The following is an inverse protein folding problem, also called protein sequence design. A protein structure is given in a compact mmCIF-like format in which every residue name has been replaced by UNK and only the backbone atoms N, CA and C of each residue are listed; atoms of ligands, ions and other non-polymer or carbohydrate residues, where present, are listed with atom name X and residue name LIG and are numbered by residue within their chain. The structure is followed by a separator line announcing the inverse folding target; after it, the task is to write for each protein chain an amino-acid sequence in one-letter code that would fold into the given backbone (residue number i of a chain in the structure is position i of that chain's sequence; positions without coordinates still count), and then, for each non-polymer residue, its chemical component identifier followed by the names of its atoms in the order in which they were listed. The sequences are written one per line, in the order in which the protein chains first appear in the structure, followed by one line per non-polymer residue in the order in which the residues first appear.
data_IF_963191090276
#
_entry.id   IF_963191090276
#
_cell.length_a   1.000
_cell.length_b   1.000
_cell.length_c   1.000
_cell.angle_alpha   90.00
_cell.angle_beta   90.00
_cell.angle_gamma   90.00
#
_symmetry.space_group_name_H-M   'P 1'
#
loop_
_entity.id
_entity.type
_entity.pdbx_description
1 polymer ?
#
# COMPACT_ATOMS: atom_id res chain seq x y z
N UNK A 1 -24.98 10.29 -1.91
CA UNK A 1 -23.69 10.88 -3.07
C UNK A 1 -22.47 9.77 -3.47
N UNK A 2 -22.74 9.58 -5.24
CA UNK A 2 -21.61 8.58 -5.64
C UNK A 2 -20.33 8.98 -5.77
N UNK A 3 -19.39 8.61 -4.87
CA UNK A 3 -18.24 8.96 -5.05
C UNK A 3 -17.81 9.29 -6.76
N UNK A 4 -17.56 10.21 -7.66
CA UNK A 4 -17.38 10.20 -8.76
C UNK A 4 -15.97 10.44 -9.22
N UNK A 5 -15.06 10.12 -8.50
CA UNK A 5 -13.60 10.10 -8.69
C UNK A 5 -13.04 8.62 -8.80
N UNK A 6 -12.82 8.12 -9.28
CA UNK A 6 -12.54 7.14 -9.94
C UNK A 6 -11.09 6.48 -10.37
N UNK A 7 -10.10 7.22 -9.30
CA UNK A 7 -9.17 6.94 -9.25
C UNK A 7 -8.61 5.75 -8.97
N UNK A 8 -7.64 5.18 -9.17
CA UNK A 8 -6.57 3.94 -8.50
C UNK A 8 -6.81 4.02 -7.10
N UNK A 9 -6.45 5.28 -6.07
CA UNK A 9 -6.50 5.23 -4.98
C UNK A 9 -7.93 5.24 -4.58
N UNK A 10 -8.71 5.78 -4.52
CA UNK A 10 -10.48 5.91 -4.46
C UNK A 10 -11.02 4.45 -4.71
N UNK A 11 -10.27 3.79 -6.13
CA UNK A 11 -10.79 2.08 -6.00
C UNK A 11 -10.17 1.26 -5.21
N UNK A 12 -8.89 1.69 -4.65
CA UNK A 12 -8.34 0.58 -3.28
C UNK A 12 -9.35 1.12 -1.88
N UNK A 13 -9.16 2.09 -1.61
CA UNK A 13 -9.87 3.00 -0.37
C UNK A 13 -11.39 2.94 -0.01
N UNK A 14 -12.36 3.11 -1.28
CA UNK A 14 -13.66 3.48 -0.91
C UNK A 14 -14.32 1.98 -1.31
N UNK A 15 -14.95 1.75 -0.63
CA UNK A 15 -16.60 0.88 -0.91
C UNK A 15 -18.28 1.78 -1.61
N UNK A 16 -19.08 1.34 -1.46
CA UNK A 16 -20.34 2.35 -1.97
C UNK A 16 -20.96 3.23 -1.31
N UNK A 17 -20.08 2.91 0.03
CA UNK A 17 -20.69 4.75 1.33
C UNK A 17 -19.70 5.35 2.30
N UNK A 18 -17.99 4.26 2.39
CA UNK A 18 -17.65 4.60 2.96
C UNK A 18 -15.98 3.94 2.80
N UNK A 19 -14.95 4.00 3.94
CA UNK A 19 -13.81 3.64 3.75
C UNK A 19 -13.98 1.96 3.78
N UNK A 20 -13.57 1.56 2.68
CA UNK A 20 -13.46 -0.34 2.68
C UNK A 20 -12.77 -0.38 3.95
N UNK A 21 -14.18 -1.86 4.75
CA UNK A 21 -13.17 -2.24 5.82
C UNK A 21 -11.85 -2.60 6.03
N UNK A 22 -11.72 -3.67 5.18
CA UNK A 22 -10.14 -4.32 4.66
C UNK A 22 -9.28 -3.05 4.43
N UNK A 23 -9.74 -2.08 4.22
CA UNK A 23 -8.65 -1.13 4.02
C UNK A 23 -8.08 -0.39 5.90
N UNK A 24 -9.28 0.27 6.23
CA UNK A 24 -9.62 0.32 7.46
C UNK A 24 -9.12 -0.70 8.44
N UNK A 25 -8.71 -1.58 8.23
CA UNK A 25 -8.82 -3.00 9.09
C UNK A 25 -6.75 -2.95 8.72
N UNK A 26 -6.76 -2.51 7.60
CA UNK A 26 -4.41 -2.59 7.13
C UNK A 26 -4.02 -1.17 7.78
N UNK A 27 -4.74 0.05 7.79
CA UNK A 27 -3.90 0.82 8.27
C UNK A 27 -3.90 0.30 9.43
N UNK A 28 -4.28 -0.52 10.40
CA UNK A 28 -4.55 -0.72 11.61
C UNK A 28 -3.26 -1.82 11.95
N UNK A 29 -2.90 -2.31 10.83
CA UNK A 29 -1.82 -3.53 10.99
C UNK A 29 -0.61 -2.93 11.08
N UNK A 30 -0.30 -1.53 10.23
CA UNK A 30 1.11 -1.00 9.96
C UNK A 30 1.36 -0.46 11.45
N UNK A 31 2.39 -0.55 12.10
CA UNK A 31 3.45 0.44 12.61
C UNK A 31 3.19 1.97 12.42
N UNK A 32 3.28 2.10 11.36
CA UNK A 32 3.46 3.26 10.80
C UNK A 32 2.29 3.76 10.57
N UNK A 33 1.66 5.21 11.52
CA UNK A 33 0.29 5.37 11.00
C UNK A 33 0.13 5.91 9.21
N UNK A 34 -1.34 5.80 8.70
CA UNK A 34 -1.62 5.53 7.61
C UNK A 34 -2.91 6.40 7.31
N UNK A 35 -2.55 7.42 6.67
CA UNK A 35 -3.65 8.70 6.49
C UNK A 35 -4.33 8.76 5.08
N UNK A 36 -5.53 9.03 4.81
CA UNK A 36 -5.64 9.32 3.79
C UNK A 36 -6.00 11.17 3.63
N UNK A 37 -4.93 12.08 2.50
CA UNK A 37 -4.96 12.87 2.29
C UNK A 37 -5.72 13.83 1.22
N UNK A 38 -6.29 14.68 1.29
CA UNK A 38 -6.42 15.12 -0.12
C UNK A 38 -5.95 15.97 -0.43
N UNK A 39 -5.86 16.68 -1.93
CA UNK A 39 -5.24 17.45 -2.56
C UNK A 39 -4.75 19.00 -2.00
N UNK A 40 -6.12 19.15 -1.80
CA UNK A 40 -6.27 20.68 -0.90
C UNK A 40 -5.69 20.49 0.77
N UNK A 41 -5.51 19.25 1.32
CA UNK A 41 -5.18 18.94 2.48
C UNK A 41 -3.31 18.90 2.54
N UNK A 42 -2.75 18.81 1.87
CA UNK A 42 -1.21 18.95 1.31
C UNK A 42 -0.70 19.83 1.80
N UNK A 43 0.46 19.56 2.40
CA UNK A 43 1.45 20.68 2.84
C UNK A 43 2.63 21.50 1.77
N UNK A 44 3.21 21.84 1.62
CA UNK A 44 4.48 22.60 0.50
C UNK A 44 4.98 21.51 0.67
N UNK A 45 5.68 20.69 1.55
CA UNK A 45 6.64 19.62 1.25
C UNK A 45 6.17 18.19 0.77
N UNK A 46 5.06 18.33 1.06
CA UNK A 46 4.02 16.50 0.43
C UNK A 46 3.89 17.13 -1.40
N UNK A 47 3.55 18.35 -1.37
CA UNK A 47 3.35 18.57 -2.67
C UNK A 47 4.34 19.07 -3.20
N UNK A 48 5.53 19.07 -2.69
CA UNK A 48 6.85 18.91 -3.42
C UNK A 48 7.39 17.62 -4.11
N UNK A 49 6.88 16.22 -3.37
CA UNK A 49 7.50 14.86 -3.95
C UNK A 49 6.15 14.20 -4.50
N UNK A 50 4.45 14.93 -3.93
CA UNK A 50 3.39 13.89 -4.93
C UNK A 50 3.41 15.23 -6.34
N UNK A 51 4.20 15.06 -7.13
CA UNK A 51 4.19 15.23 -8.52
C UNK A 51 3.24 14.56 -9.49
N UNK A 52 2.95 14.32 -9.39
CA UNK A 52 1.67 12.93 -9.87
C UNK A 52 0.71 12.46 -9.47
N UNK A 53 -0.63 12.29 -9.07
CA UNK A 53 -1.88 12.00 -8.01
C UNK A 53 -2.46 10.99 -9.15
N UNK A 54 -3.02 9.77 -8.43
CA UNK A 54 -2.94 9.76 -6.77
C UNK A 54 -1.76 9.35 -7.00
N UNK A 55 -1.04 9.39 -5.28
CA UNK A 55 0.13 8.82 -4.49
C UNK A 55 0.42 8.48 -3.23
N UNK A 56 1.26 7.85 -2.83
CA UNK A 56 1.82 7.78 -1.77
C UNK A 56 3.28 8.10 -1.04
N UNK A 57 3.11 8.73 0.03
CA UNK A 57 4.29 9.25 0.21
C UNK A 57 4.14 9.23 1.94
N UNK A 58 5.76 8.99 2.06
CA UNK A 58 6.36 8.87 3.98
C UNK A 58 6.64 9.91 4.26
N UNK A 59 6.41 10.33 5.33
CA UNK A 59 6.15 10.81 6.49
C UNK A 59 8.29 10.81 6.65
N UNK A 60 9.46 11.41 6.87
CA UNK A 60 10.41 10.93 7.98
C UNK A 60 10.47 12.02 8.96
N UNK A 61 11.82 11.25 10.09
CA UNK A 61 11.71 12.12 11.25
C UNK A 61 11.95 13.55 11.31
N UNK A 62 12.75 14.16 9.96
CA UNK A 62 13.24 15.01 9.69
C UNK A 62 11.98 15.99 9.06
N UNK A 63 10.34 15.47 9.15
CA UNK A 63 9.41 16.20 8.53
C UNK A 63 9.55 16.25 7.08
N UNK A 64 10.21 15.77 6.32
CA UNK A 64 10.12 15.37 4.76
C UNK A 64 9.68 13.97 4.31
N UNK A 65 9.28 14.50 2.74
CA UNK A 65 8.36 13.56 2.84
C UNK A 65 9.14 12.43 1.81
N UNK A 66 9.28 11.57 1.61
CA UNK A 66 9.40 10.80 0.36
C UNK A 66 8.97 10.19 -0.24
N UNK A 67 8.60 10.20 -1.87
CA UNK A 67 7.36 9.54 -2.76
C UNK A 67 7.64 7.57 -2.96
N UNK A 68 6.84 7.10 -2.33
CA UNK A 68 6.79 5.62 -2.30
C UNK A 68 5.92 4.76 -3.03
N UNK A 69 5.08 5.76 -3.49
CA UNK A 69 3.90 4.80 -5.16
C UNK A 69 3.61 5.87 -5.68
N UNK A 70 3.61 5.89 -6.79
CA UNK A 70 2.85 6.86 -8.03
C UNK A 70 1.53 6.31 -8.80
N UNK A 71 1.05 6.54 -9.39
CA UNK A 71 -0.13 6.85 -10.42
C UNK A 71 0.03 5.55 -11.10
N UNK A 72 1.19 4.85 -11.78
CA UNK A 72 1.14 3.81 -12.49
C UNK A 72 1.30 2.91 -11.78
N UNK A 73 1.87 2.71 -10.42
CA UNK A 73 1.99 1.58 -9.33
C UNK A 73 0.54 1.51 -8.66
N UNK A 74 -0.10 2.26 -8.53
CA UNK A 74 -1.29 1.89 -7.87
C UNK A 74 -2.43 1.63 -8.83
N UNK A 75 -2.31 2.09 -9.74
CA UNK A 75 -3.03 1.64 -11.37
C UNK A 75 -2.83 -0.50 -11.37
N UNK A 76 -1.85 -0.49 -11.05
CA UNK A 76 -1.16 -1.86 -10.59
C UNK A 76 -2.10 -2.52 -9.38
N UNK A 77 -2.42 -2.13 -8.73
CA UNK A 77 -3.75 -2.76 -8.03
C UNK A 77 -4.68 -3.08 -7.96
N UNK A 78 -5.32 -2.80 -9.46
CA UNK A 78 -6.69 -2.67 -9.56
C UNK A 78 -7.40 -2.92 -8.45
N UNK A 79 -7.35 -1.92 -7.87
CA UNK A 79 -8.45 -1.46 -6.67
C UNK A 79 -8.45 -2.65 -5.38
N UNK A 80 -7.76 -3.75 -5.29
CA UNK A 80 -7.21 -4.24 -4.63
C UNK A 80 -6.52 -4.20 -3.26
N UNK A 81 -7.07 -4.27 -2.09
CA UNK A 81 -6.15 -3.57 -1.02
C UNK A 81 -5.32 -4.42 -0.49
N UNK A 82 -5.11 -6.02 -1.05
CA UNK A 82 -4.26 -6.55 -1.05
C UNK A 82 -2.97 -6.77 -1.87
N UNK A 83 -2.99 -6.42 -2.58
CA UNK A 83 -2.29 -5.86 -3.76
C UNK A 83 -1.45 -4.64 -3.68
N UNK A 84 -2.37 -3.60 -3.09
CA UNK A 84 -1.91 -2.28 -2.87
C UNK A 84 -0.94 -2.77 -1.14
N UNK A 85 -1.47 -3.31 -0.35
CA UNK A 85 -0.41 -3.93 0.42
C UNK A 85 1.01 -4.70 -0.04
N UNK A 86 1.11 -5.33 -1.02
CA UNK A 86 2.17 -5.44 -1.44
C UNK A 86 2.59 -4.89 -1.98
N UNK A 87 2.45 -4.08 -2.62
CA UNK A 87 3.20 -3.09 -3.42
C UNK A 87 3.83 -1.87 -2.28
N UNK A 88 3.16 -1.61 -0.82
CA UNK A 88 3.74 -1.17 -0.08
C UNK A 88 5.48 -1.45 0.49
N UNK A 89 4.74 -2.84 1.00
CA UNK A 89 5.60 -3.32 2.08
C UNK A 89 6.91 -3.78 0.43
N UNK A 90 6.73 -4.18 -0.52
CA UNK A 90 8.27 -3.68 -1.42
C UNK A 90 8.62 -2.86 -1.53
N UNK A 91 7.77 -1.57 -1.40
CA UNK A 91 8.48 -0.24 -1.63
C UNK A 91 9.49 0.14 -0.28
N UNK A 92 8.74 0.48 0.61
CA UNK A 92 9.32 0.36 2.07
C UNK A 92 10.42 -0.26 2.84
N UNK A 93 10.40 -1.84 1.79
CA UNK A 93 11.93 -2.64 1.39
C UNK A 93 12.89 -1.49 0.87
N UNK A 94 12.24 -1.49 -0.63
CA UNK A 94 13.25 -0.64 -1.52
C UNK A 94 13.87 0.51 -0.78
N UNK A 95 13.24 0.94 -0.29
CA UNK A 95 13.79 2.46 0.63
C UNK A 95 14.33 2.20 1.46
N UNK A 96 14.34 1.10 2.09
CA UNK A 96 15.03 0.79 3.33
C UNK A 96 14.59 1.24 4.72
N UNK A 97 12.85 1.47 4.51
CA UNK A 97 11.83 2.06 5.37
C UNK A 97 11.65 0.66 6.22
N UNK A 98 12.19 1.19 7.39
CA UNK A 98 11.72 -0.55 8.93
C UNK A 98 10.03 0.16 9.24
N UNK A 99 9.61 -1.25 9.00
CA UNK A 99 7.93 -1.37 9.62
C UNK A 99 8.11 -2.85 9.57
N UNK A 100 6.82 -2.57 10.78
CA UNK A 100 6.35 -4.25 11.14
C UNK A 100 4.69 -3.98 11.05
N UNK A 101 4.79 -4.84 10.67
CA UNK A 101 2.90 -5.50 10.18
C UNK A 101 2.92 -6.71 11.43
N UNK A 102 1.80 -6.44 12.30
CA UNK A 102 1.11 -7.50 13.39
C UNK A 102 0.92 -8.68 12.98
N UNK A 103 0.89 -9.02 11.92
CA UNK A 103 0.16 -10.35 11.14
C UNK A 103 1.07 -11.48 11.37
N UNK A 104 0.86 -11.82 12.33
CA UNK A 104 0.69 -13.48 12.53
C UNK A 104 -0.28 -14.56 11.28
N UNK A 105 0.08 -14.49 10.60
CA UNK A 105 -0.18 -16.12 9.67
C UNK A 105 0.09 -15.72 8.59
N UNK A 106 0.67 -17.44 7.71
CA UNK A 106 0.95 -18.20 6.37
C UNK A 106 0.00 -18.12 6.10
N UNK A 107 -0.02 -18.17 4.63
CA UNK A 107 -0.60 -19.00 3.62
C UNK A 107 0.08 -18.80 2.17
N UNK A 108 1.16 -19.07 1.95
CA UNK A 108 1.96 -19.69 0.69
C UNK A 108 1.11 -20.90 0.27
N UNK A 109 0.40 -20.54 -0.06
CA UNK A 109 -0.32 -22.03 -1.16
C UNK A 109 -0.40 -21.85 -2.39
N UNK A 110 0.89 -21.69 -3.18
CA UNK A 110 1.18 -22.53 -4.18
C UNK A 110 1.47 -23.76 -4.88
N UNK A 111 0.34 -24.71 -4.22
CA UNK A 111 0.28 -26.33 -4.86
C UNK A 111 1.10 -26.58 -6.15
N UNK A 112 2.80 -27.14 -6.00
CA UNK A 112 3.09 -27.40 -6.98
C UNK A 112 3.93 -28.47 -6.91
N UNK A 113 3.34 -29.81 -6.44
CA UNK A 113 4.17 -31.39 -6.60
C UNK A 113 5.25 -31.50 -7.39
N UNK A 114 5.90 -31.47 -6.98
CA UNK A 114 7.75 -31.83 -7.94
C UNK A 114 7.99 -32.59 -6.98
N UNK A 115 7.96 -34.43 -6.74
CA UNK A 115 8.65 -35.67 -6.22
C UNK A 115 10.48 -35.31 -6.37
N UNK A 116 10.65 -35.18 -5.03
CA UNK A 116 12.12 -35.15 -4.61
C UNK A 116 12.34 -36.80 -5.17
N UNK A 117 13.75 -36.72 -5.87
CA UNK A 117 14.06 -38.28 -5.89
C UNK A 117 14.84 -38.45 -4.50
N UNK A 118 14.97 -39.33 -3.63
CA UNK A 118 15.73 -39.43 -2.60
C UNK A 118 16.99 -40.33 -3.09
N UNK A 119 18.02 -40.26 -3.11
CA UNK A 119 19.23 -40.75 -3.15
C UNK A 119 20.24 -41.03 -2.37
N UNK A 120 20.52 -41.78 -1.38
CA UNK A 120 21.05 -42.26 -0.08
C UNK A 120 22.58 -42.95 -1.13
N UNK A 121 23.60 -41.95 -0.49
CA UNK A 121 24.95 -42.90 -0.10
C UNK A 121 25.83 -42.13 0.25
#
# INVERSE_FOLDING_TARGET
MLFNGTCSACSITHGPKKEKPEFTQLKGEFSIPVYNIHRDEMDVELRAVATKLPCVAVEQSDGKYELLLGPEELDRANGSVQEWEQLMKAKLVEKGFAYDISRTKSEDSHMGDARVPSFRT
#
